data_IF_729099519216
#
_entry.id   IF_729099519216
#
_cell.length_a   1.000
_cell.length_b   1.000
_cell.length_c   1.000
_cell.angle_alpha   90.00
_cell.angle_beta   90.00
_cell.angle_gamma   90.00
#
_symmetry.space_group_name_H-M   'P 1'
#
loop_
_entity.id
_entity.type
_entity.pdbx_description
1 polymer ?
#
# COMPACT_ATOMS: atom_id res chain seq x y z
N UNK A 1 -27.15 -47.22 -43.48
CA UNK A 1 -26.65 -47.71 -42.22
C UNK A 1 -25.66 -47.35 -41.94
N UNK A 2 -25.25 -46.22 -41.64
CA UNK A 2 -24.18 -45.32 -41.04
C UNK A 2 -23.63 -45.57 -39.42
N UNK A 3 -23.44 -45.82 -38.61
CA UNK A 3 -23.23 -45.63 -37.56
C UNK A 3 -22.03 -44.38 -37.31
N UNK A 4 -22.88 -43.46 -36.80
CA UNK A 4 -22.43 -42.27 -35.79
C UNK A 4 -22.08 -42.71 -34.47
N UNK A 5 -20.72 -43.01 -34.20
CA UNK A 5 -20.18 -43.25 -33.17
C UNK A 5 -19.87 -41.86 -32.13
N UNK A 6 -21.13 -41.20 -31.81
CA UNK A 6 -20.81 -40.22 -30.51
C UNK A 6 -19.35 -40.53 -29.80
N UNK A 7 -18.40 -40.12 -29.49
CA UNK A 7 -17.69 -40.26 -28.57
C UNK A 7 -18.02 -39.63 -27.24
N UNK A 8 -17.66 -39.59 -26.45
CA UNK A 8 -18.08 -39.00 -25.40
C UNK A 8 -16.98 -38.54 -25.01
N UNK A 9 -17.13 -36.62 -25.20
CA UNK A 9 -15.86 -35.88 -24.24
C UNK A 9 -15.71 -35.89 -23.02
N UNK A 10 -14.57 -36.67 -22.74
CA UNK A 10 -14.53 -36.76 -20.85
C UNK A 10 -14.21 -35.11 -20.93
N UNK A 11 -15.23 -34.78 -19.93
CA UNK A 11 -14.72 -34.11 -19.67
C UNK A 11 -13.60 -33.60 -17.95
N UNK A 12 -12.38 -33.68 -18.51
CA UNK A 12 -11.60 -33.95 -17.32
C UNK A 12 -11.62 -32.79 -16.52
N UNK A 13 -12.46 -32.96 -15.53
CA UNK A 13 -12.82 -32.46 -14.41
C UNK A 13 -11.75 -31.84 -13.55
N UNK A 14 -10.45 -30.94 -13.51
CA UNK A 14 -9.40 -31.69 -12.85
C UNK A 14 -9.69 -31.05 -11.39
N UNK A 15 -9.93 -32.02 -10.63
CA UNK A 15 -9.97 -32.06 -9.17
C UNK A 15 -9.08 -31.29 -8.73
N UNK A 16 -9.43 -29.82 -8.42
CA UNK A 16 -8.39 -28.87 -7.61
C UNK A 16 -8.22 -29.42 -6.54
N UNK A 17 -7.58 -30.29 -5.72
CA UNK A 17 -6.58 -29.92 -4.79
C UNK A 17 -7.20 -29.22 -3.76
N UNK A 18 -8.20 -29.40 -3.19
CA UNK A 18 -8.47 -27.87 -2.23
C UNK A 18 -7.43 -27.39 -1.32
N UNK A 19 -6.51 -27.36 -1.59
CA UNK A 19 -5.39 -26.69 -0.26
C UNK A 19 -5.68 -25.96 0.62
N UNK A 20 -5.75 -25.45 1.67
CA UNK A 20 -5.86 -24.88 3.03
C UNK A 20 -4.45 -23.75 2.93
N UNK A 21 -4.70 -22.68 2.23
CA UNK A 21 -3.97 -21.62 2.31
C UNK A 21 -2.63 -21.20 4.09
N UNK A 22 -3.40 -22.56 4.95
CA UNK A 22 -3.15 -22.00 6.33
C UNK A 22 -1.89 -22.96 6.30
N UNK A 23 -2.34 -23.90 5.28
CA UNK A 23 -1.09 -24.92 5.69
C UNK A 23 0.28 -24.61 4.77
N UNK A 24 0.09 -23.33 4.08
CA UNK A 24 1.31 -23.01 2.89
C UNK A 24 1.88 -22.15 4.01
N UNK A 25 3.40 -22.31 3.73
CA UNK A 25 4.11 -20.80 4.49
C UNK A 25 5.13 -20.33 3.76
N UNK A 26 5.00 -18.91 3.01
CA UNK A 26 5.98 -17.91 2.83
C UNK A 26 6.24 -17.95 1.30
N UNK A 27 7.00 -18.22 0.71
CA UNK A 27 7.08 -18.58 -0.81
C UNK A 27 6.39 -19.79 -1.51
N UNK A 28 6.24 -20.88 -0.81
CA UNK A 28 5.38 -21.75 -1.36
C UNK A 28 3.42 -21.12 -1.46
N UNK A 29 3.33 -20.56 -0.23
CA UNK A 29 1.78 -19.52 -0.47
C UNK A 29 1.72 -18.54 -2.01
N UNK A 30 2.51 -18.10 -1.63
CA UNK A 30 2.97 -16.76 -2.70
C UNK A 30 2.82 -17.42 -4.50
N UNK A 31 3.47 -18.86 -4.11
CA UNK A 31 3.70 -19.34 -5.75
C UNK A 31 2.15 -19.83 -6.08
N UNK A 32 1.33 -20.73 -5.09
CA UNK A 32 0.03 -21.39 -5.24
C UNK A 32 -0.57 -20.01 -5.30
N UNK A 33 -0.54 -18.96 -5.14
CA UNK A 33 -1.80 -17.58 -5.03
C UNK A 33 -1.16 -17.18 -6.60
N UNK A 34 -0.17 -17.30 -7.25
CA UNK A 34 0.47 -16.96 -8.42
C UNK A 34 -0.13 -17.44 -9.14
N UNK A 35 -0.37 -18.86 -9.15
CA UNK A 35 -1.06 -19.86 -9.75
C UNK A 35 -2.57 -19.68 -10.00
N UNK A 36 -3.09 -19.61 -8.83
CA UNK A 36 -4.64 -19.42 -9.00
C UNK A 36 -5.17 -17.73 -9.69
N UNK A 37 -3.95 -16.80 -9.79
CA UNK A 37 -4.22 -15.62 -10.07
C UNK A 37 -4.27 -15.83 -11.88
N UNK A 38 -3.49 -16.57 -12.46
CA UNK A 38 -3.01 -16.98 -13.73
C UNK A 38 -4.78 -17.38 -14.56
N UNK A 39 -5.66 -17.63 -13.72
CA UNK A 39 -6.75 -17.93 -13.75
C UNK A 39 -7.94 -16.63 -13.48
N UNK A 40 -7.53 -15.24 -14.04
CA UNK A 40 -7.78 -14.44 -13.15
C UNK A 40 -9.71 -13.97 -13.51
N UNK A 41 -10.37 -14.51 -14.23
CA UNK A 41 -11.93 -14.73 -14.40
C UNK A 41 -13.17 -15.96 -13.72
N UNK A 42 -11.72 -16.63 -13.35
CA UNK A 42 -12.69 -17.69 -12.39
C UNK A 42 -13.13 -17.26 -11.28
N UNK A 43 -14.93 -17.16 -10.79
CA UNK A 43 -14.92 -16.29 -9.66
C UNK A 43 -15.05 -17.68 -8.44
N UNK A 44 -14.67 -18.79 -8.79
CA UNK A 44 -14.42 -20.00 -7.56
C UNK A 44 -12.83 -19.44 -7.09
N UNK A 45 -12.12 -18.42 -7.11
CA UNK A 45 -10.66 -18.36 -6.79
C UNK A 45 -11.36 -17.57 -5.87
N UNK A 46 -12.11 -16.71 -5.90
CA UNK A 46 -12.47 -15.40 -5.41
C UNK A 46 -12.67 -15.37 -3.70
N UNK A 47 -13.26 -16.78 -3.27
CA UNK A 47 -13.07 -16.98 -1.69
C UNK A 47 -11.43 -16.92 -0.91
N UNK A 48 -10.92 -17.91 -1.79
CA UNK A 48 -9.78 -18.26 -1.70
C UNK A 48 -8.27 -16.89 -1.89
N UNK A 49 -8.90 -15.68 -2.15
CA UNK A 49 -7.90 -14.55 -2.67
C UNK A 49 -8.85 -13.93 -1.17
N UNK A 50 -10.20 -14.02 -1.21
CA UNK A 50 -10.10 -13.32 0.44
C UNK A 50 -9.39 -13.47 1.48
N UNK A 51 -9.54 -15.06 2.14
CA UNK A 51 -8.54 -15.63 2.65
C UNK A 51 -7.14 -15.39 2.86
N UNK A 52 -7.00 -15.51 1.49
CA UNK A 52 -5.20 -15.12 1.19
C UNK A 52 -5.02 -13.23 1.72
N UNK A 53 -6.28 -12.62 1.65
CA UNK A 53 -5.71 -10.93 2.14
C UNK A 53 -6.03 -10.88 3.72
N UNK A 54 -7.34 -11.63 4.48
CA UNK A 54 -6.74 -11.97 5.86
C UNK A 54 -5.31 -12.02 6.13
N UNK A 55 -4.67 -13.07 5.50
CA UNK A 55 -3.21 -13.38 6.15
C UNK A 55 -2.15 -12.28 5.38
N UNK A 56 -2.58 -11.72 4.31
CA UNK A 56 -1.30 -10.29 4.26
C UNK A 56 -2.06 -9.27 5.32
N UNK A 57 -3.01 -9.40 5.74
CA UNK A 57 -3.06 -8.17 7.03
C UNK A 57 -2.85 -9.04 8.20
N UNK A 58 -2.83 -10.04 8.64
CA UNK A 58 -2.08 -10.70 9.64
C UNK A 58 -0.64 -10.50 9.78
N UNK A 59 -0.05 -11.41 8.74
CA UNK A 59 1.48 -11.75 8.73
C UNK A 59 1.93 -9.87 8.07
N UNK A 60 1.23 -9.15 8.01
CA UNK A 60 1.81 -7.56 7.04
C UNK A 60 2.33 -8.43 5.63
N UNK A 61 1.83 -9.23 5.10
CA UNK A 61 2.31 -9.48 3.53
C UNK A 61 1.58 -8.16 2.79
N UNK A 62 2.29 -8.64 1.72
CA UNK A 62 1.45 -7.58 0.53
C UNK A 62 1.85 -7.60 -1.07
N UNK A 63 0.75 -8.07 -1.66
CA UNK A 63 0.94 -8.73 -2.59
C UNK A 63 -0.03 -8.28 -3.77
N UNK A 64 -0.06 -6.99 -4.57
CA UNK A 64 -0.88 -6.28 -5.45
C UNK A 64 -1.34 -7.14 -6.25
N UNK A 65 -0.86 -7.73 -6.55
CA UNK A 65 -1.29 -8.43 -7.97
C UNK A 65 -2.72 -9.53 -7.60
N UNK A 66 -2.38 -10.14 -6.16
CA UNK A 66 -4.02 -10.69 -5.69
C UNK A 66 -4.96 -10.00 -5.54
N UNK A 67 -4.55 -8.81 -4.57
CA UNK A 67 -5.30 -7.60 -4.90
C UNK A 67 -5.98 -7.34 -5.66
N UNK A 68 -5.99 -7.08 -6.93
CA UNK A 68 -5.83 -6.40 -7.85
C UNK A 68 -7.12 -7.72 -8.86
N UNK A 69 -6.56 -8.48 -8.55
CA UNK A 69 -7.13 -9.86 -9.22
C UNK A 69 -8.56 -10.29 -8.48
N UNK A 70 -8.74 -9.92 -7.44
CA UNK A 70 -10.02 -9.87 -6.98
C UNK A 70 -10.95 -8.83 -7.00
N UNK A 71 -10.04 -7.84 -6.84
CA UNK A 71 -10.91 -6.68 -7.49
C UNK A 71 -12.06 -7.02 -8.96
N UNK A 72 -10.90 -7.17 -9.86
CA UNK A 72 -11.37 -7.23 -11.29
C UNK A 72 -12.62 -8.77 -11.13
N UNK A 73 -12.56 -9.42 -10.31
CA UNK A 73 -13.49 -10.45 -9.73
C UNK A 73 -14.94 -10.20 -9.64
N UNK A 74 -14.68 -8.87 -8.72
CA UNK A 74 -15.93 -8.36 -7.91
C UNK A 74 -16.37 -7.47 -9.60
N UNK A 75 -15.39 -6.91 -10.03
CA UNK A 75 -16.26 -5.90 -11.31
C UNK A 75 -16.70 -6.89 -12.38
N UNK A 76 -16.81 -8.09 -12.55
CA UNK A 76 -16.99 -8.78 -13.26
C UNK A 76 -18.07 -9.93 -12.70
N UNK A 77 -18.53 -9.52 -11.57
CA UNK A 77 -19.10 -10.26 -10.47
C UNK A 77 -19.91 -9.74 -9.35
N UNK A 78 -20.63 -8.55 -10.03
CA UNK A 78 -21.06 -7.46 -8.74
C UNK A 78 -21.73 -8.19 -7.60
N UNK A 79 -22.30 -9.14 -7.98
CA UNK A 79 -23.32 -9.92 -6.57
C UNK A 79 -22.16 -10.46 -5.82
N UNK A 80 -21.02 -11.01 -5.76
CA UNK A 80 -20.13 -11.42 -5.11
C UNK A 80 -19.68 -10.32 -4.66
N UNK A 81 -19.57 -9.17 -4.58
CA UNK A 81 -18.73 -8.13 -3.93
C UNK A 81 -19.09 -8.05 -2.62
N UNK A 82 -17.82 -8.38 -1.83
CA UNK A 82 -17.16 -7.82 -0.18
C UNK A 82 -17.12 -6.80 -0.37
N UNK A 83 -17.94 -5.46 0.42
CA UNK A 83 -17.06 -4.34 0.85
C UNK A 83 -16.03 -4.46 1.71
N UNK A 84 -15.94 -5.21 2.75
CA UNK A 84 -14.84 -5.15 3.84
C UNK A 84 -13.47 -6.20 3.21
N UNK A 85 -13.86 -6.97 2.73
CA UNK A 85 -12.67 -6.84 1.45
C UNK A 85 -11.90 -5.70 0.74
N UNK A 86 -12.53 -5.23 0.40
CA UNK A 86 -12.40 -4.27 -0.80
C UNK A 86 -11.67 -3.02 0.67
N UNK A 87 -12.12 -2.44 1.46
CA UNK A 87 -12.04 -1.85 3.02
C UNK A 87 -10.55 -2.41 3.32
N UNK A 88 -10.08 -3.64 3.40
CA UNK A 88 -8.89 -4.49 4.14
C UNK A 88 -7.78 -4.43 2.01
N UNK A 89 -7.89 -4.41 1.47
CA UNK A 89 -6.98 -3.73 0.13
C UNK A 89 -6.94 -2.91 0.38
N UNK A 90 -8.02 -1.76 0.11
CA UNK A 90 -7.48 -0.27 0.56
C UNK A 90 -6.61 0.15 1.75
N UNK A 91 -6.77 -0.43 2.65
CA UNK A 91 -6.04 0.09 3.75
C UNK A 91 -4.22 -0.97 3.51
N UNK A 92 -4.42 -2.11 2.99
CA UNK A 92 -3.31 -2.43 2.91
C UNK A 92 -2.29 -1.81 1.42
N UNK A 93 -3.09 -1.18 0.64
CA UNK A 93 -2.35 -0.20 -0.14
C UNK A 93 -2.02 0.80 0.62
N UNK A 94 -3.00 1.63 1.79
CA UNK A 94 -1.96 2.89 2.29
C UNK A 94 -0.70 2.16 2.93
N UNK A 95 -0.94 1.31 3.94
CA UNK A 95 0.17 0.70 4.56
C UNK A 95 1.45 0.56 3.06
N UNK A 96 1.61 0.69 2.36
CA UNK A 96 2.38 0.33 1.42
C UNK A 96 3.11 1.56 0.76
N UNK A 97 2.55 3.07 1.48
CA UNK A 97 2.71 4.21 0.80
C UNK A 97 4.42 4.25 0.97
N UNK A 98 5.34 4.69 -0.19
CA UNK A 98 4.91 5.73 -1.31
C UNK A 98 4.15 4.91 -2.53
N UNK A 99 3.80 3.41 -2.83
CA UNK A 99 3.37 3.69 -3.61
C UNK A 99 1.79 3.82 -4.04
N UNK A 100 1.67 3.70 -5.40
CA UNK A 100 0.36 4.07 -6.24
C UNK A 100 -0.86 3.43 -6.50
N UNK A 101 -0.67 1.75 -5.61
CA UNK A 101 -1.27 1.32 -5.58
C UNK A 101 -2.74 1.32 -4.88
N UNK A 102 -2.66 2.05 -4.45
CA UNK A 102 -4.04 2.50 -3.47
C UNK A 102 -4.53 3.34 -4.79
N UNK A 103 -4.07 4.67 -5.44
CA UNK A 103 -4.83 5.08 -6.39
C UNK A 103 -5.39 3.97 -7.75
N UNK A 104 -4.58 3.09 -8.20
CA UNK A 104 -4.75 2.14 -9.26
C UNK A 104 -5.60 1.32 -8.67
N UNK A 105 -6.02 0.76 -7.34
CA UNK A 105 -7.15 -0.03 -6.66
C UNK A 105 -7.98 0.68 -7.03
N UNK A 106 -8.06 2.18 -6.92
CA UNK A 106 -9.45 2.97 -6.19
C UNK A 106 -10.07 3.11 -7.55
N UNK A 107 -9.16 3.04 -8.82
CA UNK A 107 -10.06 3.16 -10.08
C UNK A 107 -10.76 2.01 -10.68
N UNK A 108 -10.95 1.11 -10.14
CA UNK A 108 -11.02 -0.06 -9.92
C UNK A 108 -12.25 -0.16 -9.24
N UNK A 109 -12.94 0.60 -8.25
CA UNK A 109 -13.66 0.41 -7.27
C UNK A 109 -15.10 1.51 -8.09
N UNK A 110 -16.04 1.27 -8.28
CA UNK A 110 -17.31 1.95 -8.60
C UNK A 110 -17.30 3.21 -7.92
N UNK A 111 -17.81 4.18 -8.46
CA UNK A 111 -17.39 5.58 -7.38
C UNK A 111 -18.86 5.53 -6.35
N UNK A 112 -19.83 4.78 -6.60
CA UNK A 112 -20.70 4.64 -5.85
C UNK A 112 -20.88 4.43 -4.56
N UNK A 113 -19.94 2.99 -4.69
CA UNK A 113 -19.23 2.02 -3.39
C UNK A 113 -18.25 3.24 -3.01
N UNK A 114 -17.19 3.82 -3.15
CA UNK A 114 -16.27 4.48 -2.84
C UNK A 114 -16.56 5.84 -1.62
N UNK A 115 -18.34 5.70 -1.72
CA UNK A 115 -18.81 7.09 -1.09
C UNK A 115 -19.69 6.13 0.20
N UNK A 116 -19.32 4.76 0.48
CA UNK A 116 -20.06 4.18 1.33
C UNK A 116 -19.06 3.85 2.25
N UNK A 117 -19.30 4.00 3.49
CA UNK A 117 -18.67 3.24 5.04
C UNK A 117 -18.21 2.03 4.67
N UNK A 118 -16.66 1.16 5.15
CA UNK A 118 -15.80 2.20 5.45
C UNK A 118 -15.06 2.88 4.40
N UNK A 119 -15.51 2.33 3.33
CA UNK A 119 -14.60 2.64 2.05
C UNK A 119 -14.17 4.51 2.22
N UNK A 120 -15.55 5.26 2.43
CA UNK A 120 -15.28 6.60 2.43
C UNK A 120 -14.10 7.08 3.57
N UNK A 121 -13.78 6.24 4.59
CA UNK A 121 -12.88 6.30 5.68
C UNK A 121 -11.61 6.73 4.69
N UNK A 122 -11.26 5.63 4.40
CA UNK A 122 -9.96 5.10 3.67
C UNK A 122 -9.62 6.41 2.47
N UNK A 123 -10.82 6.37 1.59
CA UNK A 123 -10.94 7.65 0.72
C UNK A 123 -10.01 9.59 1.67
N UNK A 124 -10.48 9.53 2.81
CA UNK A 124 -10.52 10.85 3.29
C UNK A 124 -8.83 10.54 3.62
N UNK A 125 -8.70 9.50 4.31
CA UNK A 125 -7.12 9.54 4.82
C UNK A 125 -6.21 9.66 3.88
N UNK A 126 -6.33 8.58 2.98
CA UNK A 126 -5.69 8.93 1.95
C UNK A 126 -5.72 10.45 1.44
N UNK A 127 -6.25 11.08 1.36
CA UNK A 127 -6.65 12.96 0.78
C UNK A 127 -5.67 13.34 2.10
N UNK A 128 -5.69 12.87 3.26
CA UNK A 128 -4.87 13.62 4.02
C UNK A 128 -3.24 13.19 4.08
N UNK A 129 -2.78 11.96 3.64
CA UNK A 129 -1.38 11.57 3.47
C UNK A 129 -1.07 11.84 2.43
N UNK A 130 -1.79 11.72 0.85
CA UNK A 130 -1.09 12.86 -0.12
C UNK A 130 -1.15 14.35 0.09
N UNK A 131 -1.44 14.92 0.71
CA UNK A 131 -1.79 16.04 0.71
C UNK A 131 -0.57 17.15 2.02
N UNK A 132 -0.18 15.74 2.54
CA UNK A 132 1.04 16.09 4.00
C UNK A 132 -0.09 16.56 5.06
N UNK A 133 -0.99 16.41 5.15
CA UNK A 133 -1.96 17.04 6.41
C UNK A 133 -2.20 15.69 7.78
N UNK A 134 -0.75 15.64 8.60
CA UNK A 134 -0.61 14.60 9.11
C UNK A 134 -1.45 14.44 10.66
N UNK A 135 -1.39 15.68 10.54
CA UNK A 135 -2.26 16.16 11.97
C UNK A 135 -3.76 15.87 11.68
N UNK A 136 -4.71 16.29 10.71
CA UNK A 136 -5.65 15.60 10.26
C UNK A 136 -6.02 14.51 9.90
N UNK A 137 -4.77 13.63 9.64
CA UNK A 137 -4.95 12.29 9.22
C UNK A 137 -4.77 11.44 10.21
N UNK A 138 -4.06 11.98 11.51
CA UNK A 138 -4.13 11.30 13.41
C UNK A 138 -5.59 11.50 13.41
N UNK A 139 -5.80 12.97 13.44
CA UNK A 139 -7.16 12.90 14.03
C UNK A 139 -8.58 12.00 13.82
N UNK A 140 -8.29 11.82 12.14
CA UNK A 140 -9.19 10.88 11.50
C UNK A 140 -9.05 9.70 11.74
N UNK A 141 -8.08 8.72 11.79
CA UNK A 141 -7.25 7.82 12.56
C UNK A 141 -7.99 7.63 14.33
N UNK A 142 -8.05 8.39 14.99
CA UNK A 142 -8.40 8.29 16.01
C UNK A 142 -9.80 7.83 16.41
N UNK A 143 -10.20 8.78 15.52
CA UNK A 143 -11.71 8.81 15.28
C UNK A 143 -12.46 7.57 15.02
N UNK A 144 -11.96 6.80 14.11
CA UNK A 144 -12.78 5.38 13.81
C UNK A 144 -11.76 4.42 14.63
N UNK A 145 -12.63 3.03 15.17
CA UNK A 145 -11.65 1.98 15.61
C UNK A 145 -11.50 1.23 14.81
N UNK A 146 -12.17 0.91 12.95
CA UNK A 146 -11.47 0.18 12.07
C UNK A 146 -10.01 0.35 11.87
N UNK A 147 -9.67 1.47 11.79
CA UNK A 147 -7.61 1.69 11.73
C UNK A 147 -7.14 0.99 12.89
N UNK A 148 -7.71 0.45 13.73
CA UNK A 148 -7.09 0.12 15.41
C UNK A 148 -7.08 -1.28 15.32
N UNK A 149 -8.08 -2.04 14.32
CA UNK A 149 -8.17 -3.48 14.26
C UNK A 149 -7.09 -3.72 13.61
N UNK A 150 -6.34 -3.03 12.33
CA UNK A 150 -5.90 -3.44 11.42
C UNK A 150 -4.25 -3.59 11.86
N UNK A 151 -3.64 -4.67 12.31
CA UNK A 151 -2.47 -5.06 12.88
C UNK A 151 -1.02 -4.06 11.79
N UNK A 152 -0.41 -3.47 12.36
CA UNK A 152 0.61 -2.63 12.15
C UNK A 152 0.25 -1.43 11.18
N UNK A 153 -1.16 -0.97 10.92
CA UNK A 153 -1.77 0.41 10.38
C UNK A 153 -0.52 1.06 10.58
N UNK A 154 -1.08 1.58 11.81
CA UNK A 154 -0.19 2.39 12.67
C UNK A 154 0.70 2.54 12.55
N UNK A 155 1.94 1.61 12.45
CA UNK A 155 3.15 1.82 12.51
C UNK A 155 3.45 1.99 10.67
N UNK A 156 2.73 1.64 10.20
CA UNK A 156 3.07 1.76 8.62
C UNK A 156 2.62 3.21 8.23
N UNK A 157 2.13 3.80 8.66
CA UNK A 157 1.67 5.15 8.33
C UNK A 157 2.91 6.06 9.24
N UNK A 158 3.12 5.58 10.02
CA UNK A 158 4.30 6.29 10.92
C UNK A 158 5.90 6.36 10.10
N UNK A 159 6.05 4.96 10.05
CA UNK A 159 6.96 5.00 8.83
C UNK A 159 7.05 5.94 7.42
N UNK A 160 5.79 5.98 7.17
CA UNK A 160 5.45 6.95 5.90
C UNK A 160 5.85 8.20 6.03
N UNK A 161 5.30 8.56 7.28
CA UNK A 161 5.36 9.92 7.60
C UNK A 161 7.39 10.59 8.13
N UNK A 162 7.35 9.65 8.62
CA UNK A 162 8.74 9.83 9.05
C UNK A 162 9.82 9.52 7.58
N UNK A 163 9.66 9.21 6.47
CA UNK A 163 10.00 9.07 5.27
C UNK A 163 10.03 10.27 4.50
N UNK A 164 8.73 10.89 4.73
CA UNK A 164 8.31 12.18 4.10
C UNK A 164 9.20 13.47 5.01
N UNK A 165 9.25 12.92 5.88
CA UNK A 165 10.13 14.58 6.99
C UNK A 165 11.56 14.18 6.64
N UNK A 166 12.16 13.25 6.65
CA UNK A 166 13.46 12.60 6.73
C UNK A 166 13.97 13.89 5.11
N UNK A 167 12.86 13.64 4.02
CA UNK A 167 13.26 14.40 2.93
C UNK A 167 13.40 16.03 3.12
N UNK A 168 11.86 15.91 3.51
CA UNK A 168 11.33 17.68 3.56
C UNK A 168 12.39 18.49 4.72
N UNK A 169 12.53 17.95 6.06
CA UNK A 169 13.26 18.54 7.48
C UNK A 169 14.39 18.05 7.38
N UNK A 170 15.59 19.18 7.44
CA UNK A 170 17.18 18.81 8.44
C UNK A 170 16.75 18.78 9.36
N UNK A 171 16.16 19.90 10.11
CA UNK A 171 16.36 19.74 11.24
C UNK A 171 14.44 20.43 12.01
N UNK A 172 14.18 19.35 12.97
CA UNK A 172 12.75 19.69 13.23
C UNK A 172 12.84 19.58 14.83
N UNK A 173 11.81 20.34 15.11
CA UNK A 173 11.49 20.88 17.20
C UNK A 173 10.82 19.75 17.09
N UNK A 174 11.22 18.42 18.71
CA UNK A 174 10.79 17.66 18.82
C UNK A 174 9.50 17.93 19.59
N UNK A 175 8.88 18.79 20.02
CA UNK A 175 7.25 19.31 20.03
C UNK A 175 6.74 19.06 18.27
N UNK A 176 7.00 19.62 17.82
CA UNK A 176 6.60 19.13 16.04
C UNK A 176 6.96 18.06 15.43
N UNK A 177 7.76 17.30 15.83
CA UNK A 177 7.72 15.79 15.29
C UNK A 177 7.04 14.86 16.10
N UNK A 178 6.96 15.40 17.47
CA UNK A 178 5.74 14.53 18.45
C UNK A 178 4.12 14.47 17.85
N UNK A 179 4.26 15.67 17.24
CA UNK A 179 2.66 15.59 17.09
C UNK A 179 2.40 15.15 15.34
N UNK A 180 3.49 15.64 14.47
CA UNK A 180 3.21 15.15 13.18
C UNK A 180 3.35 13.34 13.24
N UNK A 181 3.91 12.82 14.17
CA UNK A 181 3.50 11.21 14.53
C UNK A 181 2.75 10.98 15.21
N UNK A 182 1.78 11.63 16.30
CA UNK A 182 1.06 11.07 16.95
C UNK A 182 1.81 10.99 18.12
N UNK A 183 2.56 11.25 18.83
CA UNK A 183 3.55 10.78 19.90
C UNK A 183 3.41 11.74 20.83
N UNK A 184 2.99 11.85 21.84
CA UNK A 184 2.81 13.07 22.42
C UNK A 184 3.95 13.25 23.81
N UNK A 185 3.59 11.46 23.77
CA UNK A 185 5.05 11.51 25.45
C UNK A 185 6.23 11.62 24.43
N UNK A 186 7.46 12.04 25.02
CA UNK A 186 9.16 12.49 25.17
C UNK A 186 9.54 11.20 24.95
N UNK A 187 9.07 10.33 25.93
CA UNK A 187 10.07 8.85 25.53
C UNK A 187 9.55 7.92 24.96
N UNK A 188 8.37 8.21 24.41
CA UNK A 188 7.94 7.03 23.23
C UNK A 188 8.34 7.04 22.01
N UNK A 189 8.66 8.83 21.75
CA UNK A 189 9.27 9.37 20.61
C UNK A 189 10.86 9.45 20.45
N UNK A 190 11.58 9.29 21.65
CA UNK A 190 12.61 8.92 21.93
C UNK A 190 13.12 7.46 21.68
N UNK A 191 12.25 5.94 21.88
CA UNK A 191 12.41 4.69 21.77
C UNK A 191 11.89 4.48 20.14
N UNK A 192 11.06 5.47 19.41
CA UNK A 192 10.73 5.17 18.33
C UNK A 192 11.97 5.54 17.41
N UNK A 193 12.78 6.89 18.10
CA UNK A 193 13.65 7.10 17.07
C UNK A 193 14.93 6.00 16.79
N UNK A 194 15.30 5.97 18.63
CA UNK A 194 16.33 4.91 18.63
C UNK A 194 15.95 3.39 17.65
N UNK A 195 14.81 2.89 17.48
CA UNK A 195 14.33 1.55 17.45
C UNK A 195 14.08 1.88 15.78
N UNK A 196 13.39 2.53 14.77
CA UNK A 196 13.17 3.02 13.76
C UNK A 196 13.84 4.02 12.76
N UNK A 197 14.48 5.15 13.55
CA UNK A 197 15.07 5.72 12.74
C UNK A 197 16.19 6.35 13.34
N UNK A 198 17.59 5.03 13.18
CA UNK A 198 18.60 5.61 13.71
C UNK A 198 19.94 6.69 13.51
N UNK A 199 19.68 6.98 12.07
CA UNK A 199 20.51 7.70 11.39
C UNK A 199 19.72 9.35 11.96
N UNK A 200 19.00 9.64 12.84
CA UNK A 200 18.47 10.80 13.39
C UNK A 200 18.58 11.19 15.04
N UNK A 201 19.38 12.41 14.80
CA UNK A 201 20.36 12.59 15.82
C UNK A 201 19.32 13.28 16.74
N UNK A 202 19.24 13.52 17.95
CA UNK A 202 18.27 13.78 19.27
C UNK A 202 19.46 14.94 19.70
N UNK A 203 18.96 16.06 19.88
CA UNK A 203 19.57 17.60 20.89
C UNK A 203 18.40 17.87 21.76
N UNK A 204 18.52 18.67 22.48
CA UNK A 204 17.69 18.84 23.49
C UNK A 204 16.12 19.61 23.47
N UNK A 205 15.91 20.61 22.30
CA UNK A 205 15.00 20.99 21.63
C UNK A 205 14.94 20.60 20.18
N UNK A 206 15.61 20.00 19.89
CA UNK A 206 15.65 19.68 18.09
C UNK A 206 16.27 18.46 17.54
N UNK A 207 15.58 17.56 16.55
CA UNK A 207 16.05 16.46 15.81
C UNK A 207 16.74 17.11 14.70
N UNK A 208 18.26 16.34 14.17
CA UNK A 208 18.49 16.53 13.28
C UNK A 208 18.08 15.03 12.30
N UNK A 209 17.37 15.44 11.28
CA UNK A 209 16.79 14.48 10.37
C UNK A 209 17.94 13.96 8.92
N UNK A 210 19.01 14.37 9.38
CA UNK A 210 19.94 13.96 8.02
C UNK A 210 20.68 12.76 7.54
N UNK A 211 19.41 12.39 6.62
CA UNK A 211 20.24 11.43 5.62
C UNK A 211 21.56 12.04 5.03
N UNK A 212 22.46 10.90 5.06
CA UNK A 212 23.91 11.35 4.60
C UNK A 212 23.86 11.71 3.27
N UNK A 213 23.74 13.17 3.09
CA UNK A 213 23.45 13.76 1.79
C UNK A 213 25.24 14.03 1.13
N UNK A 214 25.67 12.82 1.15
CA UNK A 214 27.13 12.82 0.70
C UNK A 214 26.57 12.84 -1.25
N UNK A 215 25.42 12.20 -1.15
CA UNK A 215 24.28 12.49 -2.57
C UNK A 215 23.96 13.63 -3.14
N UNK A 216 24.58 15.05 -3.04
CA UNK A 216 23.72 15.80 -3.30
C UNK A 216 24.87 15.92 -4.31
N UNK A 217 23.62 15.51 -5.49
CA UNK A 217 24.24 16.04 -6.86
C UNK A 217 24.87 17.26 -6.93
N UNK A 218 26.21 17.48 -7.04
CA UNK A 218 26.83 18.77 -7.49
C UNK A 218 25.72 19.50 -8.58
N UNK A 219 25.18 20.51 -8.12
CA UNK A 219 24.20 20.97 -9.41
C UNK A 219 25.35 21.63 -10.68
N UNK A 220 25.26 20.81 -11.48
CA UNK A 220 26.27 21.30 -12.63
C UNK A 220 25.98 22.22 -12.69
N UNK A 221 26.42 23.25 -12.69
CA UNK A 221 26.95 25.05 -12.98
C UNK A 221 27.31 24.85 -14.46
N UNK A 222 26.63 25.09 -15.10
CA UNK A 222 26.94 25.43 -16.53
C UNK A 222 27.22 26.40 -16.77
N UNK A 223 28.59 26.09 -17.75
CA UNK A 223 29.51 27.38 -18.05
C UNK A 223 28.84 28.22 -18.97
N UNK A 224 29.41 29.65 -19.01
CA UNK A 224 28.72 30.60 -19.80
C UNK A 224 29.33 29.57 -20.98
N UNK A 225 30.18 29.12 -21.18
CA UNK A 225 30.85 28.61 -22.93
C UNK A 225 29.58 27.32 -23.48
N UNK A 226 29.52 26.52 -22.20
CA UNK A 226 28.35 25.40 -22.51
C UNK A 226 26.69 26.17 -22.96
N UNK A 227 26.70 26.81 -22.00
CA UNK A 227 25.09 27.69 -22.70
C UNK A 227 25.51 28.45 -23.37
N UNK A 228 26.02 29.01 -24.29
CA UNK A 228 26.61 29.54 -25.62
C UNK A 228 26.43 28.65 -26.99
N UNK A 229 26.77 27.02 -26.07
CA UNK A 229 26.79 26.61 -27.99
C UNK A 229 25.57 25.82 -27.70
N UNK A 230 24.41 25.73 -26.90
CA UNK A 230 23.16 25.51 -26.41
C UNK A 230 22.39 26.06 -27.24
N UNK A 231 22.25 27.80 -26.32
CA UNK A 231 21.55 28.60 -27.08
C UNK A 231 20.88 29.06 -28.30
N UNK A 232 21.71 28.86 -29.34
CA UNK A 232 21.96 28.33 -30.74
C UNK A 232 21.19 27.55 -31.44
N UNK A 233 20.87 26.62 -30.78
CA UNK A 233 20.07 25.13 -31.56
C UNK A 233 18.47 25.72 -30.93
N UNK A 234 18.27 26.42 -29.93
CA UNK A 234 16.56 26.37 -29.97
C UNK A 234 16.28 28.18 -30.56
N UNK A 235 16.95 28.61 -31.30
CA UNK A 235 16.79 30.11 -32.04
C UNK A 235 17.59 29.42 -33.81
N UNK A 236 15.84 28.74 -33.97
CA UNK A 236 15.45 28.37 -35.30
C UNK A 236 13.98 28.60 -35.32
#
# INVERSE_FOLDING_TARGET
MENDQEQPQQEMEQEQVDIELSSLQGQERIEYINTLIADSYNIAIAKKLEEFLDIQINENIYLFQANSTLLKLYQFNPTHLNKDSIAKMLAKALMNFPCNDFLFLSYMIPSIIQKEEPLLKLFILNNFLETCKFKEAWSHINSHSFFSEIPSFIDNIRNFISGVLSITYQNISITMLGELLNLSDRTQLVEYIQSKQPTWKISDSTVSLQSDNSKQKKADTFTFDQLSRILPTFIK
#
